data_IF_280937201807
#
_entry.id   IF_280937201807
#
_cell.length_a   1.000
_cell.length_b   1.000
_cell.length_c   1.000
_cell.angle_alpha   90.00
_cell.angle_beta   90.00
_cell.angle_gamma   90.00
#
_symmetry.space_group_name_H-M   'P 1'
#
loop_
_entity.id
_entity.type
_entity.pdbx_description
1 polymer ?
#
# COMPACT_ATOMS: atom_id res chain seq x y z
N UNK A 1 -22.68 47.23 12.75
CA UNK A 1 -22.74 46.30 11.34
C UNK A 1 -22.98 44.40 11.34
N UNK A 2 -24.18 44.49 11.36
CA UNK A 2 -25.00 43.18 11.64
C UNK A 2 -24.01 42.21 10.88
N UNK A 3 -23.68 42.53 10.11
CA UNK A 3 -23.10 41.28 9.23
C UNK A 3 -21.85 41.94 8.36
N UNK A 4 -20.61 41.40 8.80
CA UNK A 4 -19.23 41.94 8.20
C UNK A 4 -19.08 41.78 6.64
N UNK A 5 -18.83 42.29 5.95
CA UNK A 5 -18.33 42.62 4.55
C UNK A 5 -17.08 41.72 4.26
N UNK A 6 -16.29 42.03 5.12
CA UNK A 6 -15.31 40.56 5.16
C UNK A 6 -15.32 39.51 5.64
N UNK A 7 -16.37 38.93 6.21
CA UNK A 7 -16.43 37.37 6.41
C UNK A 7 -17.19 36.17 5.43
N UNK A 8 -15.72 35.88 4.95
CA UNK A 8 -16.14 34.60 3.79
C UNK A 8 -16.62 33.63 4.52
N UNK A 9 -16.92 33.40 5.31
CA UNK A 9 -17.70 32.52 5.96
C UNK A 9 -19.45 33.10 6.04
N UNK A 10 -19.77 33.94 5.71
CA UNK A 10 -21.13 34.87 6.02
C UNK A 10 -22.00 34.17 4.67
N UNK A 11 -21.50 33.39 3.90
CA UNK A 11 -22.60 32.55 3.28
C UNK A 11 -22.97 33.43 2.13
N UNK A 12 -22.89 34.90 1.89
CA UNK A 12 -23.46 35.12 0.97
C UNK A 12 -22.04 35.69 0.02
N UNK A 13 -22.56 35.69 -1.02
CA UNK A 13 -21.63 35.97 -2.47
C UNK A 13 -21.71 37.77 -2.62
N UNK A 14 -22.71 38.35 -2.44
CA UNK A 14 -22.68 39.69 -3.30
C UNK A 14 -22.71 40.49 -2.04
N UNK A 15 -21.93 41.61 -2.54
CA UNK A 15 -21.77 42.34 -0.87
C UNK A 15 -22.96 43.50 -0.82
N UNK A 16 -23.53 43.80 -1.99
CA UNK A 16 -24.79 44.33 -2.23
C UNK A 16 -25.81 43.96 -1.27
N UNK A 17 -25.83 42.52 -1.17
CA UNK A 17 -27.16 41.41 -0.95
C UNK A 17 -26.39 41.83 0.98
N UNK A 18 -25.35 42.18 1.58
CA UNK A 18 -24.59 42.37 2.79
C UNK A 18 -25.30 43.58 3.16
N UNK A 19 -24.48 45.09 2.19
CA UNK A 19 -25.04 46.00 2.65
C UNK A 19 -26.48 46.55 2.71
N UNK A 20 -27.50 45.59 1.77
CA UNK A 20 -28.51 45.81 2.21
C UNK A 20 -29.37 45.62 3.10
N UNK A 21 -29.23 44.48 3.64
CA UNK A 21 -29.64 43.31 5.04
C UNK A 21 -28.83 44.18 6.25
N UNK A 22 -27.56 44.52 6.05
CA UNK A 22 -27.20 45.49 7.37
C UNK A 22 -27.41 47.19 7.33
N UNK A 23 -28.40 47.91 6.08
CA UNK A 23 -29.25 48.87 6.11
C UNK A 23 -30.40 48.46 6.52
N UNK A 24 -30.83 47.20 6.49
CA UNK A 24 -32.14 46.83 7.06
C UNK A 24 -32.18 46.82 8.38
N UNK A 25 -31.37 46.65 9.36
CA UNK A 25 -31.19 46.12 10.61
C UNK A 25 -31.01 47.35 11.29
N UNK A 26 -30.14 48.56 10.24
CA UNK A 26 -30.27 50.08 10.94
C UNK A 26 -31.30 50.57 10.84
N UNK A 27 -32.00 50.76 9.51
CA UNK A 27 -33.10 51.59 9.83
C UNK A 27 -34.44 51.17 10.36
N UNK A 28 -34.55 49.48 10.98
CA UNK A 28 -35.45 49.12 12.25
C UNK A 28 -35.09 49.39 13.31
N UNK A 29 -34.05 49.96 13.60
CA UNK A 29 -33.34 50.11 14.81
C UNK A 29 -32.55 49.47 15.81
N UNK A 30 -31.97 48.03 14.97
CA UNK A 30 -31.38 47.08 15.03
C UNK A 30 -29.70 47.43 15.30
N UNK A 31 -29.19 46.93 16.07
CA UNK A 31 -27.62 47.17 16.67
C UNK A 31 -26.86 45.89 16.07
N UNK A 32 -25.49 46.08 15.94
CA UNK A 32 -24.62 44.82 15.84
C UNK A 32 -24.88 43.57 16.81
N UNK A 33 -25.46 43.94 17.81
CA UNK A 33 -25.60 42.60 19.26
C UNK A 33 -26.37 41.14 18.94
N UNK A 34 -27.38 41.59 18.15
CA UNK A 34 -27.95 40.35 17.94
C UNK A 34 -27.03 39.43 17.07
N UNK A 35 -26.99 39.93 16.17
CA UNK A 35 -25.70 39.12 15.12
C UNK A 35 -24.45 38.42 16.07
N UNK A 36 -23.69 39.33 16.61
CA UNK A 36 -22.65 38.80 16.98
C UNK A 36 -22.46 38.30 18.53
N UNK A 37 -23.66 38.46 19.26
CA UNK A 37 -24.12 37.05 20.56
C UNK A 37 -24.48 35.84 20.02
N UNK A 38 -25.23 35.67 18.71
CA UNK A 38 -25.71 34.72 18.07
C UNK A 38 -24.93 33.89 16.83
N UNK A 39 -23.73 34.72 16.50
CA UNK A 39 -22.68 34.30 15.06
C UNK A 39 -21.95 32.81 15.89
N UNK A 40 -22.01 32.42 17.13
CA UNK A 40 -21.06 31.60 17.67
C UNK A 40 -22.21 30.03 17.64
N UNK A 41 -23.11 30.55 18.03
CA UNK A 41 -24.61 29.55 18.56
C UNK A 41 -25.22 28.45 17.28
N UNK A 42 -25.94 27.79 17.66
CA UNK A 42 -26.45 26.42 16.91
C UNK A 42 -27.31 27.15 16.07
N UNK A 43 -27.66 26.86 15.42
CA UNK A 43 -28.93 27.48 14.80
C UNK A 43 -30.29 27.37 15.69
N UNK A 44 -30.50 26.16 16.54
CA UNK A 44 -31.51 25.92 16.48
C UNK A 44 -31.56 27.77 18.37
N UNK A 45 -30.48 27.72 18.82
CA UNK A 45 -30.64 29.10 19.79
C UNK A 45 -30.93 30.27 19.19
N UNK A 46 -30.66 30.11 17.65
CA UNK A 46 -30.84 32.03 17.31
C UNK A 46 -32.42 31.64 17.34
N UNK A 47 -33.07 30.22 16.53
CA UNK A 47 -34.37 30.04 16.38
C UNK A 47 -34.96 30.37 17.35
N UNK A 48 -34.79 30.03 18.43
CA UNK A 48 -35.61 29.96 20.13
C UNK A 48 -35.46 31.48 20.27
N UNK A 49 -34.19 32.25 20.55
CA UNK A 49 -33.89 33.90 20.25
C UNK A 49 -35.23 34.54 19.54
N UNK A 50 -34.84 34.28 18.41
CA UNK A 50 -35.59 34.66 17.48
C UNK A 50 -37.48 34.57 17.38
N UNK A 51 -37.74 33.76 17.93
CA UNK A 51 -39.56 33.25 18.56
C UNK A 51 -39.62 34.00 19.75
N UNK A 52 -38.50 33.83 20.44
CA UNK A 52 -38.68 34.94 21.69
C UNK A 52 -39.07 36.39 21.91
N UNK A 53 -38.77 36.81 20.82
CA UNK A 53 -38.23 38.67 20.06
C UNK A 53 -39.93 38.43 19.55
N UNK A 54 -40.31 37.70 18.56
CA UNK A 54 -41.40 37.97 17.96
C UNK A 54 -43.04 37.27 18.32
N UNK A 55 -42.81 36.99 19.94
CA UNK A 55 -43.54 36.44 20.49
C UNK A 55 -43.84 37.83 21.83
N UNK A 56 -43.00 38.62 21.90
CA UNK A 56 -43.24 39.68 23.14
C UNK A 56 -44.57 40.83 22.01
N UNK A 57 -45.49 41.15 22.85
CA UNK A 57 -45.54 42.22 22.30
C UNK A 57 -45.76 43.67 22.79
N UNK A 58 -44.62 43.32 23.09
CA UNK A 58 -44.02 44.97 23.99
C UNK A 58 -42.81 45.32 23.27
N UNK A 59 -41.77 44.50 22.33
CA UNK A 59 -40.76 44.53 20.85
C UNK A 59 -41.56 45.43 20.11
N UNK A 60 -40.75 46.48 19.99
CA UNK A 60 -41.61 47.30 18.44
C UNK A 60 -41.26 46.54 17.03
N UNK A 61 -42.79 46.48 16.23
CA UNK A 61 -42.26 45.32 15.29
C UNK A 61 -41.39 46.05 14.18
N UNK A 62 -40.35 47.09 14.22
CA UNK A 62 -39.16 47.81 13.59
C UNK A 62 -37.95 46.61 14.22
N UNK A 63 -37.89 46.75 15.57
CA UNK A 63 -36.74 45.90 16.05
C UNK A 63 -36.91 44.27 16.13
N UNK A 64 -38.26 43.89 15.76
CA UNK A 64 -38.26 42.47 15.15
C UNK A 64 -38.13 42.06 13.87
N UNK A 65 -38.09 43.21 12.90
CA UNK A 65 -37.71 43.00 11.68
C UNK A 65 -36.19 43.29 11.54
N UNK A 66 -35.55 43.67 12.31
CA UNK A 66 -34.01 43.69 12.53
C UNK A 66 -33.68 43.21 13.27
N UNK A 67 -34.15 42.14 13.89
CA UNK A 67 -33.64 40.62 14.21
C UNK A 67 -34.21 39.16 13.66
N UNK A 68 -35.13 39.84 12.68
CA UNK A 68 -35.51 38.97 11.67
C UNK A 68 -34.52 38.88 10.87
N UNK A 69 -34.11 40.06 9.62
CA UNK A 69 -32.89 40.08 9.11
C UNK A 69 -31.76 39.73 9.23
N UNK A 70 -31.45 39.87 11.34
CA UNK A 70 -29.93 39.40 11.49
C UNK A 70 -30.05 37.99 11.62
N UNK A 71 -31.22 37.29 11.79
CA UNK A 71 -31.25 36.07 11.82
C UNK A 71 -31.32 35.13 10.61
N UNK A 72 -31.92 35.91 9.35
CA UNK A 72 -31.94 35.62 8.21
C UNK A 72 -30.15 35.48 7.93
N UNK A 73 -29.25 36.61 8.43
CA UNK A 73 -27.95 36.44 7.65
C UNK A 73 -26.97 34.84 8.86
N UNK A 74 -27.41 35.26 9.91
CA UNK A 74 -27.12 33.76 10.62
C UNK A 74 -27.34 32.75 10.28
N UNK A 75 -28.26 32.16 9.60
CA UNK A 75 -29.17 31.55 9.17
C UNK A 75 -28.15 30.94 7.60
N UNK A 76 -28.29 31.70 6.54
CA UNK A 76 -27.20 31.64 5.66
C UNK A 76 -26.08 31.62 5.44
N UNK A 77 -25.21 32.09 6.90
CA UNK A 77 -23.77 31.41 7.48
C UNK A 77 -23.86 30.20 7.86
N UNK A 78 -24.65 29.75 8.71
CA UNK A 78 -25.04 28.48 9.16
C UNK A 78 -25.31 27.41 8.18
N UNK A 79 -26.18 27.59 6.78
CA UNK A 79 -26.35 26.86 5.92
C UNK A 79 -24.48 26.25 5.06
N UNK A 80 -23.90 27.82 4.63
CA UNK A 80 -22.66 27.75 4.35
C UNK A 80 -21.51 26.94 4.71
N UNK A 81 -21.68 27.10 6.41
CA UNK A 81 -20.49 26.64 6.93
C UNK A 81 -20.76 25.15 6.86
N UNK A 82 -22.47 24.46 7.24
CA UNK A 82 -22.59 23.04 7.08
C UNK A 82 -22.18 23.08 5.72
N UNK A 83 -22.51 23.17 4.05
CA UNK A 83 -21.71 22.88 3.41
C UNK A 83 -20.88 22.44 2.81
N UNK A 84 -19.50 23.54 3.66
CA UNK A 84 -18.06 23.41 3.98
C UNK A 84 -17.61 22.53 4.49
N UNK A 85 -18.16 21.93 5.56
CA UNK A 85 -17.63 20.90 6.40
C UNK A 85 -18.08 20.24 6.15
N UNK A 86 -19.56 19.68 5.61
CA UNK A 86 -19.62 18.39 4.53
C UNK A 86 -18.97 18.06 3.10
N UNK A 87 -18.65 19.19 2.34
CA UNK A 87 -17.51 19.22 0.98
C UNK A 87 -16.43 18.58 1.59
N UNK A 88 -15.97 19.09 2.76
CA UNK A 88 -14.40 18.67 3.57
C UNK A 88 -14.31 17.35 3.99
N UNK A 89 -15.47 16.90 4.54
CA UNK A 89 -15.93 15.65 4.97
C UNK A 89 -15.67 14.21 3.84
N UNK A 90 -16.15 15.24 2.65
CA UNK A 90 -16.51 14.13 1.80
C UNK A 90 -15.06 14.01 1.01
N UNK A 91 -14.41 14.81 1.03
CA UNK A 91 -13.12 15.46 0.22
C UNK A 91 -11.84 14.78 1.03
N UNK A 92 -11.77 14.57 2.39
CA UNK A 92 -11.16 13.31 3.09
C UNK A 92 -11.79 11.88 3.27
N UNK A 93 -12.86 11.70 2.80
CA UNK A 93 -13.24 9.91 3.07
C UNK A 93 -12.74 9.95 1.31
N UNK A 94 -12.95 10.36 0.25
CA UNK A 94 -12.48 10.05 -1.01
C UNK A 94 -11.12 9.93 -0.59
N UNK A 95 -10.17 10.91 -0.10
CA UNK A 95 -8.38 10.61 -0.43
C UNK A 95 -8.69 9.53 0.20
N UNK A 96 -8.91 8.95 1.69
CA UNK A 96 -8.65 8.06 2.07
C UNK A 96 -9.00 6.68 1.58
N UNK A 97 -10.31 6.96 1.00
CA UNK A 97 -10.48 6.12 -0.13
C UNK A 97 -9.74 5.32 -1.26
N UNK A 98 -8.82 6.36 -2.03
CA UNK A 98 -7.46 6.71 -2.99
C UNK A 98 -6.66 5.55 -2.67
N UNK A 99 -6.14 6.52 -1.43
CA UNK A 99 -4.87 5.91 -0.15
C UNK A 99 -5.19 4.14 -0.07
N UNK A 100 -6.47 3.35 0.28
CA UNK A 100 -6.56 2.54 0.58
C UNK A 100 -6.96 1.19 -0.97
N UNK A 101 -7.22 1.79 -1.92
CA UNK A 101 -7.28 1.16 -3.43
C UNK A 101 -6.16 1.29 -3.90
N UNK A 102 -5.26 2.08 -3.49
CA UNK A 102 -3.74 2.13 -4.02
C UNK A 102 -2.89 1.18 -3.11
N UNK A 103 -3.25 0.82 -1.87
CA UNK A 103 -2.72 0.35 -0.83
C UNK A 103 -3.24 -1.48 -1.92
N UNK A 104 -4.81 -1.26 -1.89
CA UNK A 104 -5.05 -3.25 -2.02
C UNK A 104 -4.03 -3.19 -3.48
N UNK A 105 -4.32 -2.51 -4.65
CA UNK A 105 -3.80 -2.69 -6.04
C UNK A 105 -2.02 -3.06 -5.55
N UNK A 106 -1.48 -2.23 -4.82
CA UNK A 106 0.37 -2.91 -4.62
C UNK A 106 -0.09 -4.27 -3.95
N UNK A 107 -0.78 -4.12 -3.19
CA UNK A 107 -0.75 -5.97 -2.02
C UNK A 107 -1.30 -6.48 -3.44
N UNK A 108 -2.57 -6.45 -4.11
CA UNK A 108 -2.74 -7.51 -5.48
C UNK A 108 -1.48 -7.88 -6.07
N UNK A 109 -0.62 -7.05 -6.27
CA UNK A 109 0.22 -6.85 -6.98
C UNK A 109 1.15 -7.68 -7.01
N UNK A 110 1.70 -7.43 -5.60
CA UNK A 110 2.73 -8.42 -4.93
C UNK A 110 2.12 -10.23 -4.69
N UNK A 111 0.82 -9.90 -4.37
CA UNK A 111 0.85 -11.25 -4.24
C UNK A 111 0.44 -12.46 -5.54
N UNK A 112 0.64 -11.38 -6.82
CA UNK A 112 0.62 -11.73 -7.94
C UNK A 112 1.65 -12.35 -8.45
N UNK A 113 2.89 -11.79 -8.00
CA UNK A 113 3.80 -11.54 -8.62
C UNK A 113 4.54 -12.70 -7.42
N UNK A 114 4.50 -12.71 -6.54
CA UNK A 114 5.07 -14.32 -5.05
C UNK A 114 4.35 -15.45 -5.75
N UNK A 115 2.74 -15.54 -6.26
CA UNK A 115 2.13 -16.56 -6.83
C UNK A 115 2.96 -17.03 -7.92
N UNK A 116 3.92 -15.91 -8.83
CA UNK A 116 4.23 -16.81 -10.08
C UNK A 116 5.83 -16.78 -9.61
N UNK A 117 6.25 -16.68 -8.49
CA UNK A 117 7.72 -16.99 -7.99
C UNK A 117 7.42 -18.44 -7.70
N UNK A 118 6.41 -18.92 -7.09
CA UNK A 118 5.90 -20.02 -6.21
C UNK A 118 6.01 -20.81 -7.34
N UNK A 119 4.90 -20.59 -8.91
CA UNK A 119 5.07 -21.50 -9.73
C UNK A 119 6.16 -21.85 -10.55
N UNK A 120 6.85 -21.11 -10.54
CA UNK A 120 8.18 -21.38 -11.31
C UNK A 120 9.31 -22.25 -10.13
N UNK A 121 9.16 -21.73 -9.04
CA UNK A 121 10.30 -22.70 -8.27
C UNK A 121 9.94 -23.71 -8.08
N UNK A 122 8.34 -24.12 -8.16
CA UNK A 122 7.51 -25.41 -8.51
C UNK A 122 8.10 -26.07 -9.85
N UNK A 123 8.05 -25.30 -10.81
CA UNK A 123 8.30 -26.06 -12.01
C UNK A 123 9.97 -26.32 -12.06
N UNK A 124 10.51 -25.69 -11.33
CA UNK A 124 11.77 -26.10 -11.25
C UNK A 124 12.26 -27.51 -10.31
N UNK A 125 11.68 -27.21 -9.16
CA UNK A 125 11.30 -28.58 -8.05
C UNK A 125 11.29 -29.89 -8.92
N UNK A 126 9.77 -29.74 -10.03
CA UNK A 126 9.77 -30.79 -10.49
C UNK A 126 11.17 -31.76 -11.50
N UNK A 127 11.23 -30.78 -12.60
CA UNK A 127 12.83 -30.76 -13.51
C UNK A 127 13.98 -31.46 -12.61
N UNK A 128 13.97 -30.91 -11.79
CA UNK A 128 15.54 -31.51 -10.89
C UNK A 128 14.99 -32.55 -9.98
N UNK A 129 13.68 -33.35 -10.16
CA UNK A 129 13.44 -34.80 -9.71
C UNK A 129 13.38 -35.56 -10.67
N UNK A 130 12.78 -34.97 -11.91
CA UNK A 130 12.28 -35.79 -12.97
C UNK A 130 13.92 -36.30 -13.34
N UNK A 131 14.86 -35.33 -13.20
CA UNK A 131 16.45 -35.76 -13.60
C UNK A 131 16.94 -36.76 -12.61
N UNK A 132 17.03 -36.49 -11.07
CA UNK A 132 17.15 -37.14 -10.15
C UNK A 132 16.57 -38.87 -10.69
N UNK A 133 15.30 -38.95 -10.67
CA UNK A 133 14.71 -39.78 -11.30
C UNK A 133 15.83 -40.77 -12.22
N UNK A 134 15.83 -40.24 -13.60
CA UNK A 134 16.52 -40.51 -14.59
C UNK A 134 18.37 -41.34 -14.23
N UNK A 135 18.85 -40.21 -13.58
CA UNK A 135 20.15 -40.77 -12.91
C UNK A 135 20.11 -42.25 -12.38
N UNK A 136 19.27 -42.21 -11.35
CA UNK A 136 18.91 -43.00 -10.12
C UNK A 136 18.51 -44.25 -11.20
N UNK A 137 17.92 -44.23 -12.14
CA UNK A 137 17.40 -45.45 -12.97
C UNK A 137 18.48 -46.05 -14.00
N UNK A 138 19.18 -45.21 -14.69
CA UNK A 138 20.84 -44.97 -14.86
C UNK A 138 21.46 -46.08 -14.25
N UNK A 139 21.81 -45.63 -13.14
CA UNK A 139 22.66 -45.84 -11.64
C UNK A 139 21.86 -47.40 -11.71
N UNK A 140 20.79 -47.70 -11.56
CA UNK A 140 20.19 -49.38 -11.52
C UNK A 140 20.79 -50.15 -12.56
N UNK A 141 20.65 -49.44 -14.09
CA UNK A 141 20.97 -50.44 -15.34
C UNK A 141 22.36 -50.72 -14.85
N UNK A 142 23.16 -49.68 -14.87
CA UNK A 142 25.13 -49.76 -14.50
C UNK A 142 24.74 -51.24 -13.75
N UNK A 143 24.69 -50.82 -12.56
CA UNK A 143 24.25 -51.61 -11.49
C UNK A 143 24.29 -53.22 -11.49
N UNK A 144 23.12 -53.27 -12.62
CA UNK A 144 22.63 -54.56 -13.12
C UNK A 144 23.81 -55.18 -14.07
N UNK A 145 23.88 -54.58 -15.40
CA UNK A 145 24.48 -54.76 -15.96
C UNK A 145 26.72 -55.12 -15.34
N UNK A 146 27.16 -54.38 -14.43
CA UNK A 146 28.06 -54.91 -13.81
C UNK A 146 27.93 -56.11 -12.84
N UNK A 147 26.63 -56.26 -11.98
CA UNK A 147 26.35 -57.91 -11.68
C UNK A 147 27.12 -58.93 -12.59
N UNK A 148 26.25 -58.41 -13.68
CA UNK A 148 25.86 -59.82 -14.50
C UNK A 148 27.43 -60.02 -15.20
N UNK A 149 28.41 -59.08 -15.62
CA UNK A 149 29.71 -59.30 -15.78
C UNK A 149 30.56 -59.74 -15.11
N UNK A 150 30.09 -59.41 -13.65
CA UNK A 150 30.77 -59.84 -12.68
C UNK A 150 30.38 -61.59 -12.52
N UNK A 151 29.26 -62.01 -12.59
CA UNK A 151 28.90 -63.72 -12.90
C UNK A 151 29.20 -64.15 -14.19
N UNK A 152 29.30 -63.61 -15.18
CA UNK A 152 29.70 -64.38 -16.66
C UNK A 152 31.44 -64.56 -16.25
N UNK A 153 32.24 -63.39 -15.54
CA UNK A 153 33.48 -63.72 -15.39
C UNK A 153 34.15 -64.79 -14.43
N UNK A 154 33.06 -64.96 -13.46
CA UNK A 154 32.93 -66.28 -12.47
C UNK A 154 32.64 -67.37 -13.31
N UNK A 155 32.15 -67.21 -14.22
CA UNK A 155 32.25 -68.89 -14.88
C UNK A 155 32.34 -69.06 -15.56
N UNK A 156 33.42 -68.53 -16.72
CA UNK A 156 34.31 -68.58 -17.45
C UNK A 156 35.77 -69.24 -16.44
N UNK A 157 35.91 -68.89 -15.15
CA UNK A 157 36.95 -69.66 -14.04
C UNK A 157 36.37 -71.11 -14.55
N UNK A 158 37.69 -71.93 -15.11
CA UNK A 158 37.59 -73.35 -15.02
C UNK A 158 37.69 -73.85 -13.68
N UNK A 159 36.89 -75.21 -12.94
CA UNK A 159 36.99 -75.81 -11.87
C UNK A 159 38.09 -75.32 -11.14
N UNK A 160 38.64 -74.46 -9.86
CA UNK A 160 39.64 -74.48 -9.10
C UNK A 160 39.17 -75.64 -7.58
N UNK A 161 39.69 -76.22 -7.48
CA UNK A 161 39.77 -77.42 -6.42
C UNK A 161 40.16 -76.84 -5.09
N UNK A 162 39.10 -77.12 -4.28
CA UNK A 162 39.22 -76.00 -2.84
C UNK A 162 40.52 -76.40 -1.81
N UNK A 163 41.16 -75.35 -1.70
CA UNK A 163 41.82 -75.12 -0.54
C UNK A 163 41.20 -73.41 0.71
N UNK A 164 40.89 -74.28 1.41
CA UNK A 164 39.91 -72.83 2.73
C UNK A 164 41.43 -72.84 3.16
N UNK A 165 41.64 -70.88 3.61
CA UNK A 165 42.29 -70.66 4.75
C UNK A 165 41.83 -68.87 5.12
N UNK A 166 41.99 -69.35 6.59
CA UNK A 166 41.54 -68.01 7.08
C UNK A 166 42.32 -66.66 7.27
N UNK A 167 41.40 -65.59 7.18
CA UNK A 167 42.21 -64.45 8.28
C UNK A 167 41.20 -62.82 8.21
N UNK A 168 41.44 -62.86 9.49
CA UNK A 168 40.02 -61.69 9.99
C UNK A 168 41.26 -60.29 9.71
N UNK A 169 40.29 -59.41 9.26
CA UNK A 169 40.22 -58.35 9.61
C UNK A 169 41.54 -57.50 9.57
N UNK A 170 41.52 -56.31 8.64
CA UNK A 170 42.47 -55.14 9.11
C UNK A 170 41.34 -53.54 8.49
N UNK A 171 40.86 -52.75 8.37
CA UNK A 171 40.57 -51.46 7.99
C UNK A 171 41.83 -50.43 7.84
N UNK A 172 41.86 -49.86 6.90
CA UNK A 172 42.67 -49.02 6.23
C UNK A 172 42.15 -48.01 5.60
N UNK A 173 41.80 -46.77 5.71
CA UNK A 173 41.03 -45.84 4.84
C UNK A 173 42.39 -45.54 3.63
N UNK A 174 41.27 -45.05 2.77
CA UNK A 174 42.30 -44.18 1.84
C UNK A 174 41.00 -43.37 1.46
N UNK A 175 41.30 -41.94 1.71
CA UNK A 175 41.36 -40.82 1.52
C UNK A 175 40.94 -40.57 -0.32
N UNK A 176 39.85 -40.74 -0.81
CA UNK A 176 40.05 -39.81 -2.37
C UNK A 176 39.69 -38.71 -2.78
N UNK A 177 39.97 -37.66 -3.34
CA UNK A 177 40.18 -36.30 -3.18
C UNK A 177 38.66 -35.89 -3.55
N UNK A 178 38.10 -34.57 -2.58
CA UNK A 178 37.24 -33.30 -3.77
C UNK A 178 37.86 -32.69 -5.15
N UNK A 179 37.17 -33.40 -6.33
CA UNK A 179 37.11 -32.15 -7.11
C UNK A 179 36.00 -32.51 -7.66
N UNK A 180 34.59 -31.65 -7.75
CA UNK A 180 33.35 -31.27 -8.18
C UNK A 180 32.85 -29.95 -8.47
N UNK A 181 33.66 -29.09 -8.59
CA UNK A 181 33.29 -27.13 -8.99
C UNK A 181 33.49 -27.05 -10.46
N UNK A 182 33.69 -28.20 -11.39
CA UNK A 182 34.42 -27.55 -12.41
C UNK A 182 33.45 -27.79 -13.69
N UNK A 183 32.36 -28.58 -13.27
CA UNK A 183 31.37 -28.98 -14.46
C UNK A 183 30.06 -28.00 -14.54
N UNK A 184 29.70 -26.95 -13.59
CA UNK A 184 28.50 -26.23 -13.74
C UNK A 184 28.72 -24.98 -14.21
N UNK A 185 30.58 -23.96 -14.68
CA UNK A 185 31.02 -22.80 -14.97
C UNK A 185 30.79 -23.33 -16.39
N UNK A 186 30.90 -24.52 -17.18
CA UNK A 186 31.04 -24.75 -19.10
C UNK A 186 29.96 -24.26 -19.43
N UNK A 187 28.85 -24.42 -18.55
CA UNK A 187 27.04 -24.17 -19.22
C UNK A 187 26.93 -23.08 -19.12
N UNK A 188 27.44 -22.00 -18.31
CA UNK A 188 26.42 -20.86 -18.56
C UNK A 188 27.93 -19.41 -19.10
N UNK A 189 28.59 -20.13 -19.91
CA UNK A 189 29.73 -19.21 -20.99
C UNK A 189 29.35 -19.21 -21.90
N UNK A 190 28.15 -19.89 -22.46
CA UNK A 190 27.48 -19.96 -24.16
C UNK A 190 26.41 -19.05 -24.47
N UNK A 191 25.95 -17.77 -23.54
CA UNK A 191 24.93 -16.72 -23.98
C UNK A 191 25.29 -15.33 -24.18
N UNK A 192 26.46 -15.31 -24.43
CA UNK A 192 26.66 -13.74 -24.68
C UNK A 192 27.25 -13.23 -25.48
N UNK A 193 26.84 -13.35 -27.02
CA UNK A 193 27.67 -12.86 -28.49
C UNK A 193 26.80 -11.94 -28.65
N UNK A 194 26.54 -10.67 -28.25
CA UNK A 194 26.30 -9.52 -28.95
C UNK A 194 26.09 -8.39 -28.45
N UNK A 195 26.94 -7.51 -29.09
CA UNK A 195 28.18 -6.15 -28.61
C UNK A 195 27.57 -5.05 -27.65
N UNK A 196 28.54 -4.31 -26.91
CA UNK A 196 28.20 -2.81 -26.20
C UNK A 196 28.45 -2.04 -26.92
N UNK A 197 27.49 -0.99 -27.35
CA UNK A 197 27.52 -0.15 -27.77
C UNK A 197 27.84 1.24 -26.82
N UNK A 198 28.52 2.83 -27.63
CA UNK A 198 29.10 3.66 -26.53
C UNK A 198 27.92 5.07 -25.65
N UNK A 199 29.06 4.42 -24.47
CA UNK A 199 28.88 5.63 -23.40
C UNK A 199 27.46 6.83 -23.14
N UNK A 200 27.69 7.72 -22.28
CA UNK A 200 28.41 8.14 -20.77
C UNK A 200 28.17 8.79 -19.93
N UNK A 201 29.08 8.22 -18.53
CA UNK A 201 29.00 9.00 -17.44
C UNK A 201 27.97 9.67 -16.54
N UNK A 202 27.76 9.80 -15.07
CA UNK A 202 28.30 10.53 -14.16
C UNK A 202 28.01 10.10 -12.80
N UNK A 203 28.97 10.92 -12.22
CA UNK A 203 28.57 10.58 -10.37
C UNK A 203 28.55 9.54 -9.48
N UNK A 204 29.33 8.75 -9.02
CA UNK A 204 29.61 8.10 -7.39
C UNK A 204 29.32 9.63 -6.35
N UNK A 205 28.93 9.30 -5.64
CA UNK A 205 28.98 9.99 -4.09
C UNK A 205 28.26 9.18 -3.29
N UNK A 206 29.67 8.43 -2.24
CA UNK A 206 29.17 7.64 -1.28
C UNK A 206 28.39 8.27 0.10
N UNK A 207 28.04 6.60 1.03
CA UNK A 207 27.29 7.35 2.28
C UNK A 207 27.73 6.90 3.42
N UNK A 208 27.66 7.57 4.90
CA UNK A 208 27.49 7.09 6.21
C UNK A 208 27.42 8.55 6.68
N UNK A 209 26.34 8.68 8.07
CA UNK A 209 25.95 7.55 8.82
C UNK A 209 24.79 8.65 10.10
N UNK A 210 24.14 7.74 9.93
CA UNK A 210 23.64 6.87 11.58
C UNK A 210 23.99 8.20 12.96
N UNK A 211 23.11 8.64 13.28
CA UNK A 211 22.85 8.81 14.87
C UNK A 211 21.58 9.53 15.17
N UNK A 212 20.94 8.20 16.49
CA UNK A 212 20.16 8.29 17.14
C UNK A 212 20.17 9.91 18.21
N UNK A 213 18.95 10.46 18.65
CA UNK A 213 18.65 11.00 20.33
C UNK A 213 17.11 11.37 20.01
#
# INVERSE_FOLDING_TARGET
>A
MAVDFGDHASGFRHAEVVRFINNEVLLNGGGPEFYAALRSRPWSEVEDRLRGVLADPRVPRAHQRACAWSALALGVRGAARQREQQGRRIRRLQEQMEERETAAWALASELQRMRGERKEMAAQLRCARAALQQVSNERNVLRRRLIQAEKSALADKPPQEVMSESRAKQRGARAWPVDVDEQCKMMAAGAQAVQPSEGPVFASLSPTELVCC
#
